data_IF_845266910101
#
_entry.id   IF_845266910101
#
_cell.length_a   1.000
_cell.length_b   1.000
_cell.length_c   1.000
_cell.angle_alpha   90.00
_cell.angle_beta   90.00
_cell.angle_gamma   90.00
#
_symmetry.space_group_name_H-M   'P 1'
#
loop_
_entity.id
_entity.type
_entity.pdbx_description
1 polymer ?
#
# COMPACT_ATOMS: atom_id res chain seq x y z
N UNK A 1 10.57 -28.15 -4.54
CA UNK A 1 9.41 -27.38 -4.05
C UNK A 1 7.96 -27.21 -5.12
N UNK A 2 6.90 -27.72 -4.42
CA UNK A 2 5.55 -27.57 -5.79
C UNK A 2 5.55 -26.16 -6.25
N UNK A 3 5.66 -26.48 -7.43
CA UNK A 3 5.28 -24.91 -8.38
C UNK A 3 3.95 -24.74 -7.53
N UNK A 4 4.02 -23.17 -7.80
CA UNK A 4 2.93 -22.38 -7.48
C UNK A 4 2.76 -21.37 -8.63
N UNK A 5 1.55 -21.67 -9.04
CA UNK A 5 0.68 -21.45 -10.42
C UNK A 5 -0.10 -19.72 -9.99
N UNK A 6 0.17 -18.83 -10.58
CA UNK A 6 -0.23 -17.52 -10.78
C UNK A 6 -1.18 -17.12 -12.06
N UNK A 7 -2.64 -16.10 -11.35
CA UNK A 7 -3.20 -15.44 -12.20
C UNK A 7 -2.95 -14.12 -12.34
N UNK A 8 -2.64 -13.57 -13.10
CA UNK A 8 -2.89 -11.85 -13.33
C UNK A 8 -4.03 -11.33 -13.96
N UNK A 9 -5.14 -10.65 -13.19
CA UNK A 9 -5.98 -10.00 -13.62
C UNK A 9 -5.72 -8.36 -13.74
N UNK A 10 -6.16 -7.74 -14.61
CA UNK A 10 -5.98 -6.47 -14.88
C UNK A 10 -4.13 -6.26 -15.34
N UNK A 11 -4.14 -5.07 -15.90
CA UNK A 11 -3.11 -4.77 -16.24
C UNK A 11 -2.20 -3.84 -15.40
N UNK A 12 -2.49 -3.18 -14.64
CA UNK A 12 -1.60 -2.70 -13.51
C UNK A 12 -0.62 -4.22 -12.90
N UNK A 13 -1.19 -4.90 -12.69
CA UNK A 13 -0.49 -6.80 -12.32
C UNK A 13 0.71 -6.58 -13.12
N UNK A 14 1.24 -5.91 -14.00
CA UNK A 14 2.36 -6.24 -14.81
C UNK A 14 3.73 -5.89 -14.22
N UNK A 15 3.20 -5.12 -13.21
CA UNK A 15 4.47 -4.64 -11.74
C UNK A 15 5.50 -5.55 -11.24
N UNK A 16 4.10 -6.78 -10.58
CA UNK A 16 4.96 -7.71 -10.38
C UNK A 16 5.27 -8.83 -11.01
N UNK A 17 5.29 -8.41 -12.39
CA UNK A 17 5.80 -9.64 -13.14
C UNK A 17 7.39 -9.87 -12.98
N UNK A 18 8.21 -9.16 -12.67
CA UNK A 18 9.29 -9.05 -12.71
C UNK A 18 9.89 -9.95 -11.64
N UNK A 19 9.41 -9.53 -10.53
CA UNK A 19 9.14 -10.23 -8.76
C UNK A 19 9.47 -11.70 -9.17
N UNK A 20 7.84 -12.03 -9.46
CA UNK A 20 7.45 -13.19 -10.31
C UNK A 20 8.23 -14.01 -10.73
N UNK A 21 8.67 -13.86 -11.68
CA UNK A 21 9.70 -14.22 -12.41
C UNK A 21 10.93 -14.54 -11.98
N UNK A 22 11.55 -13.61 -11.40
CA UNK A 22 12.88 -13.80 -10.28
C UNK A 22 12.59 -15.27 -9.17
N UNK A 23 11.56 -15.61 -8.84
CA UNK A 23 11.35 -16.58 -7.62
C UNK A 23 11.34 -18.02 -8.20
N UNK A 24 12.26 -18.77 -7.68
CA UNK A 24 12.32 -20.14 -8.22
C UNK A 24 10.92 -20.67 -7.62
N UNK A 25 10.24 -21.70 -8.58
CA UNK A 25 9.32 -22.88 -8.47
C UNK A 25 8.12 -21.37 -8.35
N UNK A 26 7.95 -20.73 -9.33
CA UNK A 26 6.72 -19.59 -9.30
C UNK A 26 6.39 -19.70 -10.54
N UNK A 27 5.50 -20.00 -11.32
CA UNK A 27 5.09 -19.70 -13.15
C UNK A 27 3.59 -18.88 -13.42
N UNK A 28 3.57 -18.41 -13.71
CA UNK A 28 2.36 -17.23 -14.64
C UNK A 28 1.55 -17.90 -15.35
N UNK A 29 1.14 -18.55 -15.05
CA UNK A 29 0.05 -19.37 -16.23
C UNK A 29 -1.17 -18.77 -16.99
N UNK A 30 -2.05 -18.05 -16.39
CA UNK A 30 -3.25 -17.14 -16.54
C UNK A 30 -3.24 -15.93 -16.39
N UNK A 31 -4.09 -14.64 -17.73
CA UNK A 31 -4.11 -13.71 -17.65
C UNK A 31 -5.88 -13.27 -17.60
N UNK A 32 -6.01 -12.42 -17.08
CA UNK A 32 -7.82 -11.95 -16.96
C UNK A 32 -7.56 -10.08 -17.88
N UNK A 33 -8.51 -10.01 -18.42
CA UNK A 33 -8.82 -8.57 -18.46
C UNK A 33 -10.25 -8.77 -19.45
N UNK A 34 -10.82 -7.79 -19.41
CA UNK A 34 -11.92 -7.17 -20.11
C UNK A 34 -11.83 -6.85 -21.30
N UNK A 35 -11.08 -6.02 -21.15
CA UNK A 35 -10.09 -5.57 -22.77
C UNK A 35 -9.07 -6.46 -23.34
N UNK A 36 -9.91 -6.59 -24.60
CA UNK A 36 -8.95 -7.53 -25.26
C UNK A 36 -7.52 -7.05 -25.49
N UNK A 37 -7.07 -5.89 -26.08
CA UNK A 37 -5.69 -5.13 -25.99
C UNK A 37 -5.16 -5.45 -24.94
N UNK A 38 -5.67 -4.63 -23.44
CA UNK A 38 -5.28 -4.97 -22.56
C UNK A 38 -4.59 -6.37 -22.04
N UNK A 39 -5.52 -7.99 -22.48
CA UNK A 39 -5.34 -9.13 -22.11
C UNK A 39 -4.15 -9.75 -23.66
N UNK A 40 -3.79 -9.21 -24.33
CA UNK A 40 -2.53 -9.55 -25.02
C UNK A 40 -1.36 -8.88 -24.66
N UNK A 41 -1.99 -7.84 -23.88
CA UNK A 41 -0.48 -7.26 -23.70
C UNK A 41 -0.31 -7.82 -22.23
N UNK A 42 -1.21 -8.43 -21.48
CA UNK A 42 -0.41 -8.65 -20.13
C UNK A 42 -0.43 -10.14 -20.18
N UNK A 43 -0.68 -10.60 -21.15
CA UNK A 43 -0.35 -12.29 -21.64
C UNK A 43 1.15 -12.11 -22.34
N UNK A 44 1.25 -11.18 -23.30
CA UNK A 44 2.78 -11.23 -23.92
C UNK A 44 3.74 -11.13 -22.86
N UNK A 45 3.60 -10.09 -21.94
CA UNK A 45 4.56 -9.71 -21.07
C UNK A 45 4.61 -11.10 -19.48
N UNK A 46 3.59 -11.26 -19.37
CA UNK A 46 3.47 -12.54 -18.86
C UNK A 46 4.22 -13.63 -19.12
N UNK A 47 4.18 -14.22 -20.11
CA UNK A 47 4.23 -15.64 -20.73
C UNK A 47 2.59 -16.79 -20.74
N UNK A 48 1.90 -15.84 -20.37
CA UNK A 48 0.72 -17.20 -19.39
C UNK A 48 0.34 -17.41 -20.76
N UNK A 49 -0.22 -18.88 -20.89
CA UNK A 49 -0.49 -19.83 -21.84
C UNK A 49 -1.91 -19.49 -21.67
N UNK A 50 -2.83 -19.11 -20.72
CA UNK A 50 -4.33 -19.16 -20.46
C UNK A 50 -4.89 -17.61 -20.62
N UNK A 51 -5.74 -17.13 -21.17
CA UNK A 51 -6.47 -16.15 -21.56
C UNK A 51 -8.00 -16.09 -21.42
N UNK A 52 -8.66 -15.08 -20.22
CA UNK A 52 -9.72 -15.24 -19.70
C UNK A 52 -10.38 -13.93 -19.90
N UNK A 53 -11.34 -13.57 -20.49
CA UNK A 53 -11.80 -12.42 -20.52
C UNK A 53 -12.64 -12.15 -18.79
N UNK A 54 -13.49 -13.12 -18.35
CA UNK A 54 -14.57 -13.35 -17.16
C UNK A 54 -13.37 -13.90 -15.97
N UNK A 55 -13.24 -12.76 -14.91
CA UNK A 55 -12.65 -13.50 -13.78
C UNK A 55 -12.86 -14.84 -13.06
N UNK A 56 -14.12 -14.78 -12.98
CA UNK A 56 -14.64 -16.56 -12.71
C UNK A 56 -14.08 -17.71 -13.43
N UNK A 57 -14.42 -17.56 -14.99
CA UNK A 57 -13.36 -18.32 -15.40
C UNK A 57 -12.54 -18.88 -15.15
N UNK A 58 -11.46 -17.56 -14.57
CA UNK A 58 -9.97 -17.94 -14.83
C UNK A 58 -9.85 -18.48 -12.90
N UNK A 59 -10.77 -18.59 -12.33
CA UNK A 59 -11.08 -18.89 -11.05
C UNK A 59 -10.85 -20.52 -11.31
N UNK A 60 -11.63 -20.57 -12.15
CA UNK A 60 -11.86 -21.89 -12.69
C UNK A 60 -10.84 -23.13 -13.14
N UNK A 61 -10.02 -22.27 -13.16
CA UNK A 61 -8.64 -22.97 -13.95
C UNK A 61 -7.46 -23.45 -12.63
N UNK A 62 -6.49 -24.15 -12.70
CA UNK A 62 -5.37 -24.74 -11.81
C UNK A 62 -4.61 -23.79 -11.05
N UNK A 63 -4.40 -22.61 -11.30
CA UNK A 63 -3.93 -21.51 -10.68
C UNK A 63 -4.06 -21.64 -8.87
N UNK A 64 -2.60 -21.73 -8.21
CA UNK A 64 -2.83 -21.23 -6.76
C UNK A 64 -3.43 -20.37 -6.17
N UNK A 65 -2.69 -18.68 -6.78
CA UNK A 65 -3.19 -17.89 -6.41
C UNK A 65 -3.43 -16.74 -7.20
N UNK A 66 -3.74 -15.81 -7.48
CA UNK A 66 -4.26 -14.78 -8.24
C UNK A 66 -3.31 -12.94 -7.21
N UNK A 67 -3.10 -12.39 -8.64
CA UNK A 67 -3.14 -11.08 -8.34
C UNK A 67 -3.76 -10.91 -8.76
N UNK A 68 -4.83 -9.64 -8.31
CA UNK A 68 -5.92 -8.29 -7.92
C UNK A 68 -5.17 -7.12 -8.38
N UNK A 69 -5.58 -6.93 -9.53
CA UNK A 69 -4.77 -5.56 -10.28
C UNK A 69 -5.70 -4.84 -11.15
N UNK A 70 -7.24 -5.21 -10.96
CA UNK A 70 -8.17 -4.38 -11.73
C UNK A 70 -8.50 -2.94 -11.40
N UNK A 71 -9.93 -2.64 -11.43
CA UNK A 71 -10.02 -1.30 -10.66
C UNK A 71 -10.51 -1.63 -9.69
N UNK A 72 -9.90 -0.42 -8.68
CA UNK A 72 -10.23 -0.53 -7.32
C UNK A 72 -11.66 -1.36 -6.97
N UNK A 73 -12.76 -0.68 -7.22
CA UNK A 73 -13.83 -1.08 -6.82
C UNK A 73 -14.31 -2.69 -7.12
N UNK A 74 -13.28 -3.48 -7.68
CA UNK A 74 -13.30 -4.66 -8.33
C UNK A 74 -12.86 -5.27 -7.11
N UNK A 75 -11.77 -4.99 -6.10
CA UNK A 75 -11.20 -5.68 -5.32
C UNK A 75 -11.77 -6.67 -4.57
N UNK A 76 -12.50 -6.45 -3.84
CA UNK A 76 -13.05 -6.64 -2.94
C UNK A 76 -13.79 -7.78 -3.50
N UNK A 77 -14.69 -7.26 -4.40
CA UNK A 77 -15.58 -8.80 -4.82
C UNK A 77 -14.37 -9.81 -5.86
N UNK A 78 -13.90 -9.31 -6.61
CA UNK A 78 -12.55 -10.14 -7.04
C UNK A 78 -12.23 -11.09 -5.75
N UNK A 79 -11.49 -10.24 -4.53
CA UNK A 79 -11.03 -11.07 -3.32
C UNK A 79 -11.61 -12.16 -3.10
N UNK A 80 -12.75 -11.72 -2.86
CA UNK A 80 -13.59 -12.52 -1.78
C UNK A 80 -13.99 -14.04 -2.88
N UNK A 81 -14.78 -13.68 -3.77
CA UNK A 81 -14.67 -15.09 -4.91
C UNK A 81 -13.35 -16.04 -5.49
N UNK A 82 -12.08 -14.86 -5.42
CA UNK A 82 -10.72 -16.61 -5.47
C UNK A 82 -10.60 -16.60 -3.75
N UNK A 83 -10.90 -16.14 -2.61
CA UNK A 83 -10.92 -16.88 -1.64
C UNK A 83 -12.08 -17.84 -1.17
N UNK A 84 -13.18 -18.08 -1.75
CA UNK A 84 -13.97 -18.79 -2.31
C UNK A 84 -13.90 -19.75 -2.80
N UNK A 85 -12.81 -19.69 -4.34
CA UNK A 85 -12.53 -20.65 -5.39
C UNK A 85 -11.24 -21.75 -4.67
N UNK A 86 -10.66 -21.48 -3.31
CA UNK A 86 -9.64 -21.57 -2.35
C UNK A 86 -8.22 -21.66 -3.30
N UNK A 87 -8.03 -19.76 -3.69
CA UNK A 87 -7.25 -19.49 -4.06
C UNK A 87 -6.63 -18.22 -2.99
N UNK A 88 -5.23 -18.22 -2.93
CA UNK A 88 -4.34 -17.21 -2.64
C UNK A 88 -4.57 -16.13 -3.26
N UNK A 89 -4.78 -14.78 -2.49
CA UNK A 89 -4.99 -13.55 -3.18
C UNK A 89 -4.01 -12.45 -2.68
N UNK A 90 -3.00 -11.36 -3.69
CA UNK A 90 -2.32 -10.49 -3.51
C UNK A 90 -3.38 -9.13 -4.34
N UNK A 91 -3.77 -8.22 -3.51
CA UNK A 91 -4.45 -7.62 -4.00
C UNK A 91 -3.53 -5.91 -4.24
N UNK A 92 -4.13 -5.05 -5.48
CA UNK A 92 -3.48 -3.89 -5.82
C UNK A 92 -4.57 -3.16 -4.69
N UNK A 93 -3.72 -1.71 -4.16
CA UNK A 93 -4.19 -0.95 -3.20
C UNK A 93 -5.82 -0.21 -4.11
N UNK A 94 -6.85 0.36 -3.60
CA UNK A 94 -6.66 0.01 -2.28
C UNK A 94 -7.20 -1.12 -1.67
N UNK A 95 -7.48 -1.63 -0.72
CA UNK A 95 -7.81 -2.86 -0.35
C UNK A 95 -9.75 -2.93 -0.48
N UNK A 96 -10.38 -2.10 -0.39
CA UNK A 96 -11.91 -2.01 -0.95
C UNK A 96 -12.18 -0.22 -1.12
N UNK A 97 -13.46 -0.14 -1.18
CA UNK A 97 -13.95 1.19 -1.84
C UNK A 97 -15.05 1.73 -0.50
N UNK A 98 -15.79 0.78 0.31
CA UNK A 98 -16.63 0.95 1.45
C UNK A 98 -16.02 0.44 2.30
N UNK A 99 -16.64 0.59 3.93
CA UNK A 99 -15.99 0.12 4.89
C UNK A 99 -16.87 -1.16 5.12
N UNK A 100 -18.22 -1.66 4.44
CA UNK A 100 -18.54 -2.91 4.73
C UNK A 100 -17.95 -4.16 3.98
N UNK A 101 -17.00 -3.21 2.82
CA UNK A 101 -16.68 -4.41 1.97
C UNK A 101 -15.01 -4.62 2.66
N UNK A 102 -14.22 -3.76 3.40
CA UNK A 102 -13.47 -4.30 4.32
C UNK A 102 -13.66 -5.48 5.68
N UNK A 103 -14.94 -5.07 6.07
CA UNK A 103 -15.39 -6.11 6.88
C UNK A 103 -15.64 -7.44 6.16
N UNK A 104 -16.19 -7.54 5.21
CA UNK A 104 -16.53 -8.85 4.37
C UNK A 104 -15.18 -9.79 3.70
N UNK A 105 -14.56 -8.35 3.53
CA UNK A 105 -12.93 -9.23 2.96
C UNK A 105 -12.44 -9.68 4.10
N UNK A 106 -12.31 -9.71 5.65
CA UNK A 106 -11.74 -9.78 6.58
C UNK A 106 -12.33 -11.27 7.05
N UNK A 107 -13.59 -10.68 7.12
CA UNK A 107 -14.54 -12.33 7.51
C UNK A 107 -14.29 -13.41 6.39
N UNK A 108 -14.17 -13.19 4.83
CA UNK A 108 -13.83 -14.05 3.96
C UNK A 108 -12.98 -14.55 3.90
N UNK A 109 -11.01 -14.18 4.27
CA UNK A 109 -10.07 -14.39 4.50
C UNK A 109 -9.89 -15.28 6.20
N UNK A 110 -11.21 -14.81 6.97
CA UNK A 110 -11.11 -16.22 7.87
C UNK A 110 -11.75 -17.63 8.07
N UNK A 111 -12.95 -17.20 6.82
CA UNK A 111 -13.80 -18.30 6.96
C UNK A 111 -12.97 -19.09 5.85
N UNK A 112 -12.45 -18.65 4.42
CA UNK A 112 -11.75 -19.71 3.80
C UNK A 112 -10.20 -20.16 4.06
N UNK A 113 -9.59 -19.50 5.07
CA UNK A 113 -8.16 -19.73 5.73
C UNK A 113 -7.41 -19.75 4.61
N UNK A 114 -7.20 -18.94 4.05
CA UNK A 114 -6.58 -18.57 2.56
C UNK A 114 -5.64 -17.04 2.57
N UNK A 115 -3.97 -16.79 2.25
CA UNK A 115 -3.71 -15.95 2.46
C UNK A 115 -3.98 -14.89 1.94
N UNK A 116 -4.25 -13.18 2.28
CA UNK A 116 -4.75 -12.14 1.51
C UNK A 116 -3.49 -11.53 1.91
N UNK A 117 -2.82 -10.79 0.66
CA UNK A 117 -2.03 -9.64 0.86
C UNK A 117 -2.60 -8.24 0.13
N UNK A 118 -2.32 -7.32 1.26
CA UNK A 118 -2.43 -5.92 0.10
C UNK A 118 -1.02 -5.38 -0.57
N UNK A 119 -0.99 -5.13 -1.96
CA UNK A 119 0.39 -4.98 -2.84
C UNK A 119 0.83 -3.47 -2.40
N UNK A 120 1.18 -3.01 -1.28
CA UNK A 120 1.34 -1.68 -0.84
C UNK A 120 2.60 -1.56 -1.16
N UNK A 121 2.95 -1.95 -2.10
CA UNK A 121 5.09 -1.84 -2.77
C UNK A 121 5.99 -0.40 -2.11
N UNK A 122 5.17 0.55 -1.58
CA UNK A 122 6.12 1.90 -0.90
C UNK A 122 6.89 1.02 0.22
N UNK A 123 5.79 0.65 1.09
CA UNK A 123 6.27 0.00 2.07
C UNK A 123 7.07 -0.93 2.08
N UNK A 124 7.87 -1.58 0.89
CA UNK A 124 8.98 -2.16 0.75
C UNK A 124 10.16 -1.68 0.15
N UNK A 125 10.23 -0.25 -0.05
CA UNK A 125 11.14 0.35 -0.45
C UNK A 125 12.45 0.41 0.49
N UNK A 126 13.77 0.63 -0.26
CA UNK A 126 14.74 0.29 0.11
C UNK A 126 14.99 1.07 1.82
N UNK A 127 14.96 2.19 1.94
CA UNK A 127 15.10 3.03 2.36
C UNK A 127 14.40 2.99 3.78
N UNK A 128 13.20 2.61 3.44
CA UNK A 128 11.85 2.44 4.02
C UNK A 128 12.43 1.18 5.43
N UNK A 129 12.61 0.02 4.52
CA UNK A 129 13.06 -1.13 5.23
C UNK A 129 14.41 -1.01 5.91
N UNK A 130 15.55 0.11 5.23
CA UNK A 130 16.54 0.32 6.46
C UNK A 130 16.03 0.97 8.01
N UNK A 131 15.47 2.21 7.61
CA UNK A 131 15.28 2.69 8.68
C UNK A 131 13.96 1.82 9.77
N UNK A 132 13.40 0.85 8.95
CA UNK A 132 12.41 0.03 9.66
C UNK A 132 13.65 -0.68 10.29
N UNK A 133 14.64 -1.54 10.16
CA UNK A 133 15.42 -2.14 10.98
C UNK A 133 16.35 -1.62 12.13
N UNK A 134 16.64 -0.31 11.56
CA UNK A 134 17.24 0.83 12.72
C UNK A 134 16.45 0.97 13.59
N UNK A 135 14.86 1.15 13.51
CA UNK A 135 14.06 1.31 14.40
C UNK A 135 13.95 0.15 15.32
N UNK A 136 13.58 -1.22 15.08
CA UNK A 136 13.58 -2.60 15.88
C UNK A 136 15.36 -2.46 16.67
N UNK A 137 16.13 -1.85 16.00
CA UNK A 137 17.57 -2.25 16.91
C UNK A 137 17.42 -0.74 17.89
N UNK A 138 16.73 0.29 18.32
CA UNK A 138 16.36 1.24 18.80
C UNK A 138 17.44 2.16 18.84
N UNK A 139 17.71 2.66 17.51
CA UNK A 139 18.41 3.46 17.06
C UNK A 139 17.72 5.12 17.34
N UNK A 140 16.69 4.81 16.89
CA UNK A 140 16.04 6.21 16.78
C UNK A 140 15.32 6.84 18.13
N UNK A 141 15.61 5.44 18.89
CA UNK A 141 14.68 5.58 20.85
C UNK A 141 13.13 4.73 20.56
N UNK A 142 12.54 5.82 21.42
CA UNK A 142 11.18 5.66 21.05
C UNK A 142 10.31 6.67 19.84
N UNK A 143 9.89 6.17 18.82
CA UNK A 143 8.91 6.72 17.85
C UNK A 143 8.24 7.60 17.98
N UNK A 144 7.87 8.62 18.35
CA UNK A 144 6.32 9.27 18.47
C UNK A 144 5.76 9.88 17.42
N UNK A 145 6.72 10.58 17.01
CA UNK A 145 5.69 10.96 15.36
C UNK A 145 5.87 10.59 14.01
N UNK A 146 5.43 10.62 13.05
CA UNK A 146 5.34 10.43 11.28
C UNK A 146 4.86 10.87 10.33
N UNK A 147 5.29 11.34 9.47
CA UNK A 147 4.87 12.27 8.21
C UNK A 147 4.90 11.21 6.99
N UNK A 148 4.14 11.16 6.20
CA UNK A 148 4.01 10.28 4.85
C UNK A 148 3.26 11.31 3.82
N UNK A 149 3.57 11.70 2.71
CA UNK A 149 3.04 12.02 1.37
C UNK A 149 3.12 11.72 0.48
N UNK A 150 1.87 11.50 -0.22
CA UNK A 150 1.91 10.91 -1.34
C UNK A 150 1.28 12.55 -2.64
N UNK A 151 2.54 12.86 -2.66
CA UNK A 151 2.04 14.14 -3.99
C UNK A 151 2.21 13.78 -5.32
N UNK A 152 0.61 13.23 -5.61
CA UNK A 152 1.23 12.69 -7.53
C UNK A 152 -0.22 13.32 -8.15
N UNK A 153 0.11 14.27 -9.38
CA UNK A 153 -0.54 14.71 -10.06
C UNK A 153 -1.20 13.50 -10.98
N UNK A 154 -2.45 12.67 -11.01
CA UNK A 154 -2.57 11.53 -12.08
C UNK A 154 -3.95 12.05 -12.45
N UNK A 155 -3.81 13.78 -12.84
CA UNK A 155 -5.37 13.64 -13.98
C UNK A 155 -4.89 13.42 -15.41
N UNK A 156 -3.69 13.11 -15.55
CA UNK A 156 -3.63 12.27 -16.91
C UNK A 156 -3.84 10.78 -17.06
N UNK A 157 -4.51 10.31 -16.33
CA UNK A 157 -5.22 9.03 -15.93
C UNK A 157 -6.51 9.59 -15.73
N UNK A 158 -6.96 10.46 -15.62
CA UNK A 158 -8.88 11.11 -15.48
C UNK A 158 -9.35 10.14 -17.06
N UNK A 159 -8.57 10.26 -18.32
CA UNK A 159 -8.55 9.74 -19.37
C UNK A 159 -8.36 7.96 -19.95
N UNK A 160 -9.07 7.07 -20.46
CA UNK A 160 -8.13 6.19 -21.13
C UNK A 160 -7.75 6.87 -22.52
N UNK A 161 -6.59 6.18 -23.17
CA UNK A 161 -6.14 6.33 -24.41
C UNK A 161 -6.63 6.72 -25.39
N UNK A 162 -7.91 6.40 -25.56
CA UNK A 162 -9.37 6.32 -26.38
C UNK A 162 -10.37 7.12 -26.02
N UNK A 163 -9.86 8.22 -24.83
CA UNK A 163 -10.54 9.53 -24.99
C UNK A 163 -11.83 9.42 -23.77
N UNK A 164 -12.26 8.26 -23.26
CA UNK A 164 -13.59 7.51 -22.47
C UNK A 164 -12.82 7.98 -21.20
N UNK A 165 -13.73 8.42 -20.31
CA UNK A 165 -13.76 8.70 -18.83
C UNK A 165 -12.84 7.17 -18.20
N UNK A 166 -11.95 7.30 -17.23
CA UNK A 166 -11.04 6.36 -16.62
C UNK A 166 -11.84 5.87 -15.25
N UNK A 167 -12.01 4.88 -14.90
CA UNK A 167 -12.75 4.30 -13.37
C UNK A 167 -11.99 5.42 -12.62
N UNK A 168 -11.04 5.72 -12.75
CA UNK A 168 -10.47 6.70 -11.80
C UNK A 168 -11.08 7.96 -10.88
N UNK A 169 -11.58 8.33 -12.48
CA UNK A 169 -12.28 9.54 -12.26
C UNK A 169 -13.45 9.63 -11.55
N UNK A 170 -14.02 8.16 -10.93
CA UNK A 170 -15.06 8.26 -10.33
C UNK A 170 -14.73 7.39 -8.50
N UNK A 171 -14.05 6.75 -8.70
CA UNK A 171 -13.32 5.66 -8.06
C UNK A 171 -12.36 6.66 -6.89
N UNK A 172 -11.04 6.93 -7.58
CA UNK A 172 -9.93 7.68 -7.04
C UNK A 172 -10.24 9.19 -7.00
N UNK A 173 -10.29 9.39 -7.75
CA UNK A 173 -10.35 11.13 -8.11
C UNK A 173 -12.35 11.98 -7.91
N UNK A 174 -12.75 10.89 -8.08
CA UNK A 174 -14.25 10.93 -7.58
C UNK A 174 -14.67 10.84 -6.36
N UNK A 175 -13.53 11.53 -5.06
CA UNK A 175 -13.83 10.84 -3.47
C UNK A 175 -13.21 11.87 -2.46
N UNK A 176 -13.55 12.38 -2.16
CA UNK A 176 -13.74 13.24 -0.96
C UNK A 176 -11.98 13.05 0.12
N UNK A 177 -11.63 13.85 0.54
CA UNK A 177 -10.41 13.42 1.66
C UNK A 177 -8.90 12.95 1.32
N UNK A 178 -8.08 11.75 2.09
CA UNK A 178 -7.38 11.19 1.73
C UNK A 178 -7.84 9.93 1.12
N UNK A 179 -8.12 9.60 0.56
CA UNK A 179 -9.41 8.59 -0.33
C UNK A 179 -8.11 7.16 -0.43
N UNK A 180 -6.48 7.76 -1.05
CA UNK A 180 -5.68 6.84 -1.52
C UNK A 180 -4.21 7.05 -0.54
N UNK A 181 -4.92 6.36 1.15
CA UNK A 181 -4.14 7.09 2.15
C UNK A 181 -2.54 5.88 1.94
N UNK A 182 -2.70 4.99 1.36
CA UNK A 182 -1.86 3.53 1.83
C UNK A 182 -0.22 3.82 1.46
N UNK A 183 0.19 4.76 0.17
CA UNK A 183 1.43 5.07 -0.05
C UNK A 183 2.01 6.09 1.07
N UNK A 184 1.28 7.01 1.35
CA UNK A 184 1.38 7.89 2.87
C UNK A 184 1.43 7.03 4.10
N UNK A 185 0.72 6.11 3.92
CA UNK A 185 0.30 5.58 5.65
C UNK A 185 0.93 4.53 5.56
N UNK A 186 1.53 3.33 4.69
CA UNK A 186 2.15 2.10 4.59
C UNK A 186 3.31 1.99 5.21
N UNK A 187 4.05 2.54 4.72
CA UNK A 187 5.65 2.91 4.82
C UNK A 187 5.82 3.31 6.34
N UNK A 188 5.39 4.59 6.90
CA UNK A 188 5.11 5.08 8.37
C UNK A 188 4.40 4.22 9.17
N UNK A 189 3.67 3.48 8.99
CA UNK A 189 3.48 2.48 10.23
C UNK A 189 4.24 1.30 10.15
N UNK A 190 5.44 0.75 9.50
CA UNK A 190 6.42 0.44 9.38
C UNK A 190 7.55 0.47 10.77
N UNK A 191 7.39 2.00 10.57
CA UNK A 191 8.77 2.39 12.17
C UNK A 191 7.37 2.36 13.52
N UNK A 192 6.44 1.92 13.67
CA UNK A 192 5.41 1.65 14.82
C UNK A 192 5.49 0.26 14.89
N UNK A 193 6.18 -0.47 14.96
CA UNK A 193 5.74 -2.47 15.43
C UNK A 193 4.77 -2.45 15.90
N UNK A 194 3.87 -3.53 15.58
CA UNK A 194 2.86 -3.68 16.30
C UNK A 194 1.94 -2.49 17.15
N UNK A 195 1.54 -1.72 16.47
CA UNK A 195 1.03 -0.42 16.14
C UNK A 195 -0.10 -0.27 15.44
N UNK A 196 -1.37 -0.06 15.68
CA UNK A 196 -2.04 0.68 14.64
C UNK A 196 -2.95 2.17 14.78
N UNK A 197 -3.57 2.23 13.69
CA UNK A 197 -4.48 3.54 13.73
C UNK A 197 -5.60 3.58 14.51
N UNK A 198 -6.03 4.47 14.96
CA UNK A 198 -7.28 4.24 16.15
C UNK A 198 -7.97 5.20 15.90
N UNK A 199 -7.62 6.47 15.78
CA UNK A 199 -8.38 7.48 14.99
C UNK A 199 -8.30 8.34 14.24
N UNK A 200 -8.79 8.97 13.64
CA UNK A 200 -8.26 10.40 12.03
C UNK A 200 -9.09 11.75 12.69
N UNK A 201 -8.75 12.47 12.18
CA UNK A 201 -8.83 13.64 12.02
C UNK A 201 -8.54 14.20 10.08
N UNK A 202 -9.13 14.69 9.11
CA UNK A 202 -9.19 14.78 8.16
C UNK A 202 -9.24 16.44 7.94
N UNK A 203 -8.50 17.36 7.35
CA UNK A 203 -9.34 18.34 7.20
C UNK A 203 -8.72 18.53 5.11
N UNK A 204 -9.37 19.30 4.74
CA UNK A 204 -9.18 20.25 2.88
C UNK A 204 -9.27 21.61 3.05
N UNK A 205 -8.47 22.15 2.08
CA UNK A 205 -8.99 23.22 1.70
C UNK A 205 -10.10 23.17 0.65
N UNK A 206 -10.54 22.49 -0.15
CA UNK A 206 -11.65 22.35 -1.08
C UNK A 206 -10.92 21.93 -2.31
N UNK A 207 -11.95 22.21 -3.03
CA UNK A 207 -11.21 21.33 -4.42
C UNK A 207 -10.93 22.72 -5.41
N UNK A 208 -9.67 23.19 -5.58
CA UNK A 208 -9.22 23.45 -6.34
C UNK A 208 -8.51 23.13 -8.37
N UNK A 209 -9.30 22.06 -8.47
CA UNK A 209 -8.84 21.39 -9.70
C UNK A 209 -9.89 22.12 -10.80
N UNK A 210 -9.36 22.25 -11.84
CA UNK A 210 -10.12 22.35 -13.24
C UNK A 210 -10.67 21.76 -13.81
N UNK A 211 -10.35 20.14 -13.19
CA UNK A 211 -10.46 18.76 -14.07
C UNK A 211 -12.02 18.07 -14.06
N UNK A 212 -12.88 19.19 -12.90
CA UNK A 212 -14.34 18.79 -12.60
C UNK A 212 -14.24 17.61 -11.67
N UNK A 213 -13.39 16.77 -11.12
CA UNK A 213 -13.00 15.45 -9.98
C UNK A 213 -13.17 16.54 -8.59
N UNK A 214 -14.07 15.43 -7.87
CA UNK A 214 -14.43 16.04 -6.65
C UNK A 214 -12.89 15.80 -5.62
N UNK A 215 -11.96 15.23 -5.88
CA UNK A 215 -11.20 15.06 -5.01
C UNK A 215 -10.55 16.34 -4.29
N UNK A 216 -10.57 16.37 -3.18
CA UNK A 216 -9.95 17.51 -2.76
C UNK A 216 -8.29 17.93 -2.65
N UNK A 217 -7.94 19.25 -3.20
CA UNK A 217 -6.49 19.84 -3.64
C UNK A 217 -5.52 19.15 -2.52
N UNK A 218 -5.18 18.64 -2.35
CA UNK A 218 -4.14 18.53 -1.59
C UNK A 218 -4.81 18.14 0.40
N UNK A 219 -5.13 17.05 0.79
CA UNK A 219 -5.64 16.78 2.01
C UNK A 219 -4.52 16.69 3.48
N UNK A 220 -4.46 17.03 4.94
CA UNK A 220 -4.28 16.73 5.39
C UNK A 220 -5.05 15.90 6.61
N UNK A 221 -4.25 14.70 6.88
CA UNK A 221 -4.72 13.43 8.39
C UNK A 221 -4.01 13.50 8.92
N UNK A 222 -4.74 13.66 10.31
CA UNK A 222 -3.44 13.33 11.36
C UNK A 222 -4.61 12.50 11.78
N UNK A 223 -3.16 11.30 12.16
CA UNK A 223 -3.56 10.29 12.59
C UNK A 223 -3.15 9.71 13.89
N UNK A 224 -4.11 9.29 15.13
CA UNK A 224 -3.59 9.09 16.26
C UNK A 224 -3.14 7.48 16.66
N UNK A 225 -2.63 6.93 17.04
CA UNK A 225 -2.37 5.25 17.33
C UNK A 225 -2.66 4.60 18.74
N UNK A 226 -2.67 3.35 18.56
CA UNK A 226 -3.19 2.95 19.75
C UNK A 226 -2.14 3.06 21.01
N UNK A 227 -1.08 3.24 20.83
CA UNK A 227 0.17 3.45 21.79
C UNK A 227 0.25 5.35 21.69
N UNK A 228 -0.88 5.46 21.24
CA UNK A 228 -0.99 7.35 21.57
C UNK A 228 0.29 8.11 20.69
N UNK A 229 0.94 7.53 19.54
CA UNK A 229 1.86 8.17 18.41
C UNK A 229 0.77 9.28 17.38
N UNK A 230 1.53 10.43 16.77
CA UNK A 230 0.86 10.83 15.77
C UNK A 230 1.21 10.82 14.22
N UNK A 231 0.55 10.74 13.81
CA UNK A 231 1.18 10.27 12.09
C UNK A 231 0.29 11.71 11.47
N UNK A 232 0.88 12.14 10.86
CA UNK A 232 0.42 13.02 10.23
C UNK A 232 0.73 12.11 8.43
N UNK A 233 -0.37 12.44 7.63
CA UNK A 233 -0.13 11.87 6.22
C UNK A 233 -1.38 13.37 5.33
N UNK A 234 -0.44 13.22 3.88
CA UNK A 234 -1.15 14.26 2.80
C UNK A 234 -1.12 13.44 2.11
N UNK A 235 -2.08 13.68 1.00
CA UNK A 235 -2.97 12.94 -0.27
C UNK A 235 -3.29 13.86 -0.93
N UNK A 236 -2.33 14.25 -2.47
CA UNK A 236 -2.54 15.05 -2.97
C UNK A 236 -2.52 14.21 -4.63
N UNK A 237 -3.54 14.04 -5.22
CA UNK A 237 -3.46 13.70 -6.89
C UNK A 237 -3.84 14.31 -7.92
N UNK A 238 -3.69 15.63 -7.43
CA UNK A 238 -4.58 16.89 -8.59
C UNK A 238 -3.97 17.91 -8.84
N UNK A 239 -3.01 18.47 -7.89
CA UNK A 239 -1.97 19.75 -8.04
C UNK A 239 -0.77 19.82 -8.92
N UNK A 240 -0.42 20.83 -9.76
CA UNK A 240 0.37 20.95 -10.79
C UNK A 240 1.91 21.46 -10.01
N UNK A 241 2.38 20.63 -9.49
CA UNK A 241 3.88 20.19 -9.01
C UNK A 241 4.48 19.05 -9.92
N UNK A 242 5.93 18.74 -9.25
CA UNK A 242 7.43 17.93 -9.81
C UNK A 242 6.32 16.95 -8.39
N UNK A 243 6.12 15.46 -8.96
CA UNK A 243 5.91 14.29 -8.19
C UNK A 243 6.72 14.36 -7.09
N UNK A 244 6.53 13.82 -5.65
CA UNK A 244 6.90 13.52 -4.91
C UNK A 244 6.22 12.67 -3.96
N UNK A 245 6.13 11.15 -4.79
CA UNK A 245 5.17 10.16 -3.87
C UNK A 245 5.85 9.42 -2.69
N UNK A 246 6.97 9.73 -2.22
CA UNK A 246 7.55 8.77 -1.54
C UNK A 246 8.27 9.83 -0.25
N UNK A 247 7.34 10.94 0.07
CA UNK A 247 8.18 11.96 0.93
C UNK A 247 7.61 11.11 2.81
N UNK A 248 8.70 11.02 3.16
CA UNK A 248 8.52 10.23 4.87
C UNK A 248 9.38 10.91 5.89
N UNK A 249 9.19 10.95 6.89
CA UNK A 249 9.40 11.68 8.49
C UNK A 249 9.36 10.89 8.98
N UNK A 250 10.19 10.51 10.24
CA UNK A 250 10.34 9.84 11.01
C UNK A 250 10.81 10.60 12.59
N UNK A 251 10.40 10.53 13.16
CA UNK A 251 10.93 11.49 14.81
C UNK A 251 10.58 10.54 16.09
N UNK A 252 11.77 9.94 16.46
CA UNK A 252 12.22 9.52 17.78
C UNK A 252 12.75 10.03 18.76
N UNK A 253 12.99 9.64 20.13
CA UNK A 253 13.68 10.28 20.95
C UNK A 253 15.24 10.26 21.01
N UNK A 254 15.73 9.78 19.98
CA UNK A 254 17.03 9.79 19.73
C UNK A 254 17.59 10.04 18.60
N UNK A 255 16.81 10.11 17.34
CA UNK A 255 17.03 10.56 16.17
C UNK A 255 15.76 10.72 15.56
N UNK A 256 16.25 11.47 14.26
CA UNK A 256 15.25 11.88 13.28
C UNK A 256 15.59 11.39 11.84
N UNK A 257 14.73 10.81 10.99
CA UNK A 257 15.23 10.30 9.29
C UNK A 257 13.73 11.62 8.44
N UNK A 258 14.34 12.04 7.36
CA UNK A 258 13.68 12.77 6.34
C UNK A 258 13.98 12.09 4.86
N UNK A 259 13.05 11.83 4.31
CA UNK A 259 13.59 11.34 2.98
C UNK A 259 13.97 12.62 1.85
N UNK A 260 14.31 12.88 0.76
CA UNK A 260 14.74 13.95 0.04
C UNK A 260 13.32 14.95 -0.25
N UNK A 261 13.40 15.79 -0.64
CA UNK A 261 12.28 17.10 -0.92
C UNK A 261 12.14 16.74 -2.28
N UNK A 262 12.72 16.42 -2.92
CA UNK A 262 12.35 16.10 -4.31
C UNK A 262 13.47 17.46 -5.43
N UNK A 263 14.05 17.81 -4.60
CA UNK A 263 14.86 19.15 -4.70
C UNK A 263 16.31 18.68 -5.75
N UNK A 264 16.56 17.05 -5.18
CA UNK A 264 17.89 16.97 -5.99
C UNK A 264 18.44 16.53 -4.43
N UNK A 265 18.08 16.90 -3.24
CA UNK A 265 18.16 16.19 -1.76
C UNK A 265 18.38 14.78 -1.89
N UNK A 266 19.23 14.33 -0.71
CA UNK A 266 19.02 12.81 -0.75
C UNK A 266 18.20 12.36 0.59
N UNK A 267 17.97 11.16 0.87
CA UNK A 267 17.54 11.07 2.16
C UNK A 267 18.49 10.87 3.66
N UNK A 268 18.50 10.94 4.64
CA UNK A 268 18.88 11.93 5.54
C UNK A 268 18.23 11.38 7.10
N UNK A 269 19.30 11.20 8.12
CA UNK A 269 19.23 10.76 9.33
C UNK A 269 20.20 11.88 9.98
N UNK A 270 19.18 11.85 11.01
CA UNK A 270 20.44 12.45 12.24
C UNK A 270 20.13 11.79 13.93
N UNK A 271 20.82 10.86 14.35
CA UNK A 271 21.16 10.29 15.52
C UNK A 271 21.84 10.72 16.52
N UNK A 272 21.25 11.07 17.96
CA UNK A 272 22.31 11.50 19.24
C UNK A 272 23.05 10.18 19.63
N UNK A 273 24.37 11.08 19.69
CA UNK A 273 25.67 10.16 20.17
C UNK A 273 26.42 11.27 20.52
N UNK A 274 27.88 10.90 20.89
CA UNK A 274 28.84 11.10 21.32
C UNK A 274 29.62 12.45 20.61
N UNK A 275 29.21 12.23 19.37
CA UNK A 275 29.66 13.00 17.93
C UNK A 275 28.79 13.91 17.39
N UNK A 276 27.05 13.74 18.21
CA UNK A 276 26.72 14.27 17.60
C UNK A 276 25.25 14.71 18.69
N UNK A 277 25.47 15.80 19.67
CA UNK A 277 25.05 16.00 20.96
C UNK A 277 23.48 16.81 20.45
N UNK A 278 22.81 16.94 21.62
CA UNK A 278 21.59 17.48 21.77
C UNK A 278 21.91 19.22 21.49
N UNK A 279 21.38 20.09 20.87
CA UNK A 279 21.65 21.11 20.35
C UNK A 279 22.47 21.91 19.01
N UNK A 280 23.78 20.70 18.70
CA UNK A 280 24.31 20.70 17.54
C UNK A 280 24.12 19.21 16.76
N UNK A 281 23.13 18.96 16.67
CA UNK A 281 22.62 18.07 15.78
C UNK A 281 23.26 18.20 13.87
N UNK A 282 23.62 17.30 13.32
CA UNK A 282 23.94 17.16 11.97
C UNK A 282 23.27 16.43 10.94
N UNK A 283 22.84 16.52 9.98
CA UNK A 283 22.61 15.41 9.49
C UNK A 283 23.31 14.56 8.54
N UNK A 284 23.31 13.42 8.58
CA UNK A 284 23.70 12.18 7.42
C UNK A 284 23.14 11.91 6.67
N UNK A 285 24.06 11.66 5.38
CA UNK A 285 23.55 10.64 4.37
C UNK A 285 23.18 9.36 4.86
N UNK A 286 21.83 8.83 4.12
CA UNK A 286 20.93 7.27 4.36
C UNK A 286 22.41 6.32 4.14
N UNK A 287 23.04 6.99 3.29
CA UNK A 287 24.02 5.79 2.59
C UNK A 287 25.38 5.12 3.97
N UNK A 288 25.56 5.78 4.74
CA UNK A 288 26.18 5.62 5.84
C UNK A 288 25.82 4.71 7.04
N UNK A 289 24.66 4.32 6.74
CA UNK A 289 24.09 3.19 7.59
C UNK A 289 23.32 2.33 7.01
N UNK A 290 23.96 1.78 5.72
CA UNK A 290 23.27 1.04 4.88
C UNK A 290 23.81 -0.89 5.80
N UNK A 291 24.41 -0.48 6.47
CA UNK A 291 24.90 -1.97 7.66
C UNK A 291 23.58 -2.60 8.29
N UNK A 292 22.71 -1.63 8.37
CA UNK A 292 21.31 -1.64 9.04
C UNK A 292 19.90 -2.27 7.91
N UNK A 293 20.37 -2.30 6.61
CA UNK A 293 19.33 -2.46 5.58
C UNK A 293 19.43 -4.29 5.34
N UNK A 294 18.30 -4.84 5.69
CA UNK A 294 17.99 -6.24 5.83
C UNK A 294 18.85 -7.05 4.66
N UNK A 295 19.26 -8.06 5.30
CA UNK A 295 20.25 -9.02 4.22
C UNK A 295 19.61 -9.02 2.89
N UNK A 296 18.10 -9.76 2.92
CA UNK A 296 17.74 -9.89 1.22
C UNK A 296 18.00 -8.96 0.63
N UNK A 297 17.92 -7.37 1.06
CA UNK A 297 17.92 -6.23 0.13
C UNK A 297 19.72 -6.33 -0.42
N UNK A 298 21.09 -6.75 1.18
CA UNK A 298 22.14 -6.59 0.64
C UNK A 298 22.86 -7.80 -0.65
N UNK A 299 21.50 -8.70 -0.49
CA UNK A 299 21.90 -10.07 -1.23
C UNK A 299 21.72 -9.97 -2.63
N UNK A 300 20.54 -9.03 -3.05
CA UNK A 300 19.65 -8.85 -3.75
C UNK A 300 20.44 -9.13 -4.98
N UNK A 301 20.00 -9.67 -6.37
CA UNK A 301 20.68 -9.10 -7.55
C UNK A 301 20.35 -8.27 -8.15
N UNK A 302 21.00 -7.88 -9.37
CA UNK A 302 20.41 -6.44 -10.35
C UNK A 302 19.10 -6.61 -10.67
N UNK A 303 18.73 -7.81 -11.28
CA UNK A 303 17.15 -7.93 -11.82
C UNK A 303 16.24 -7.42 -10.57
N UNK A 304 16.79 -8.24 -9.72
CA UNK A 304 15.56 -8.00 -8.30
C UNK A 304 15.49 -6.54 -7.78
N UNK A 305 16.72 -5.97 -7.71
CA UNK A 305 16.46 -4.41 -7.52
C UNK A 305 15.66 -3.41 -8.46
N UNK A 306 15.88 -3.84 -9.90
CA UNK A 306 15.31 -3.44 -11.06
C UNK A 306 13.93 -3.64 -11.67
N UNK A 307 13.45 -4.85 -10.37
CA UNK A 307 11.99 -4.89 -10.29
C UNK A 307 10.86 -3.69 -10.22
N UNK A 308 11.22 -2.48 -10.23
CA UNK A 308 10.63 -0.79 -9.77
C UNK A 308 10.41 -0.76 -8.51
N UNK A 309 10.86 0.18 -8.01
CA UNK A 309 10.36 0.69 -6.87
C UNK A 309 11.56 0.63 -5.68
N UNK A 310 12.91 0.28 -6.80
CA UNK A 310 14.47 -0.09 -6.11
C UNK A 310 14.03 -1.41 -5.59
N UNK A 311 13.51 -2.32 -6.06
CA UNK A 311 13.20 -3.60 -5.74
C UNK A 311 12.41 -3.88 -5.03
N UNK A 312 11.36 -2.78 -4.07
CA UNK A 312 10.17 -3.17 -3.44
C UNK A 312 9.28 -4.11 -4.20
N UNK A 313 8.86 -3.93 -5.34
CA UNK A 313 8.48 -4.48 -6.25
C UNK A 313 8.54 -6.41 -6.33
N UNK A 314 9.68 -6.38 -5.95
CA UNK A 314 10.07 -8.17 -6.14
C UNK A 314 10.00 -8.66 -4.93
N UNK A 315 10.32 -7.61 -4.01
CA UNK A 315 10.45 -7.97 -1.97
C UNK A 315 8.67 -8.36 -1.50
N UNK A 316 7.88 -7.51 -1.93
CA UNK A 316 6.51 -7.58 -1.69
C UNK A 316 6.08 -8.81 -2.28
N UNK A 317 6.12 -9.00 -3.96
CA UNK A 317 5.98 -10.70 -4.28
C UNK A 317 6.40 -11.45 -3.49
N UNK A 318 8.07 -11.76 -3.29
CA UNK A 318 8.71 -12.87 -2.35
C UNK A 318 8.06 -13.04 -1.16
N UNK A 319 7.43 -11.85 -0.37
CA UNK A 319 6.85 -12.62 0.82
C UNK A 319 5.55 -12.55 0.82
N UNK A 320 4.67 -12.26 -0.34
CA UNK A 320 3.04 -13.34 -0.49
C UNK A 320 3.59 -14.53 -1.29
N UNK A 321 4.78 -15.02 -2.02
CA UNK A 321 4.94 -15.97 -2.19
C UNK A 321 5.40 -16.81 -0.88
N UNK A 322 6.25 -16.55 0.30
CA UNK A 322 6.73 -17.03 1.07
C UNK A 322 5.34 -17.49 1.75
N UNK A 323 4.72 -16.27 2.39
CA UNK A 323 3.01 -16.70 2.91
C UNK A 323 2.66 -17.90 2.57
N UNK A 324 2.51 -18.15 1.45
CA UNK A 324 1.96 -18.72 1.05
C UNK A 324 2.96 -20.34 0.82
N UNK A 325 3.74 -20.36 1.08
CA UNK A 325 4.90 -22.05 1.12
C UNK A 325 4.70 -22.00 2.53
N UNK A 326 4.69 -20.98 3.66
CA UNK A 326 5.20 -21.38 5.15
C UNK A 326 3.69 -21.21 5.55
N UNK A 327 2.58 -21.04 5.33
CA UNK A 327 1.12 -21.10 5.66
C UNK A 327 1.49 -19.66 6.96
N UNK A 328 2.24 -19.04 7.01
CA UNK A 328 2.60 -17.51 8.24
C UNK A 328 1.24 -16.48 7.33
N UNK A 329 1.21 -15.43 8.37
CA UNK A 329 0.74 -13.83 7.60
C UNK A 329 1.66 -13.45 7.07
N UNK A 330 1.19 -13.21 6.10
CA UNK A 330 1.98 -12.09 5.14
C UNK A 330 2.68 -10.85 5.59
N UNK A 331 3.11 -9.91 5.35
CA UNK A 331 4.04 -8.68 6.52
C UNK A 331 2.66 -7.28 6.56
N UNK A 332 2.26 -7.64 5.19
CA UNK A 332 0.41 -6.26 5.03
C UNK A 332 -0.79 -7.79 4.78
N UNK A 333 -0.73 -8.15 6.06
CA UNK A 333 -2.20 -8.57 6.16
C UNK A 333 -3.59 -7.97 5.77
N UNK A 334 -4.72 -9.32 5.60
CA UNK A 334 -6.03 -8.77 5.71
C UNK A 334 -6.07 -7.33 6.82
N UNK A 335 -5.96 -7.48 7.71
CA UNK A 335 -6.14 -6.65 9.02
C UNK A 335 -5.23 -5.17 8.75
N UNK A 336 -4.13 -5.10 8.40
CA UNK A 336 -3.10 -4.00 8.19
C UNK A 336 -3.67 -3.28 7.08
N UNK A 337 -4.38 -3.99 6.02
CA UNK A 337 -4.89 -3.81 4.53
C UNK A 337 -5.97 -2.81 4.84
N UNK A 338 -6.80 -3.43 5.89
CA UNK A 338 -8.55 -2.78 6.15
C UNK A 338 -8.15 -1.47 7.23
N UNK A 339 -7.68 -1.25 7.73
CA UNK A 339 -6.84 -0.45 8.76
C UNK A 339 -6.77 0.88 7.83
N UNK A 340 -5.49 0.55 7.21
CA UNK A 340 -4.58 1.73 5.94
C UNK A 340 -5.82 1.92 5.00
N UNK A 341 -6.76 0.98 4.85
CA UNK A 341 -7.46 2.02 3.71
C UNK A 341 -8.59 2.25 4.58
N UNK A 342 -9.05 2.11 5.72
CA UNK A 342 -10.29 2.83 6.48
C UNK A 342 -10.09 4.52 6.69
N UNK A 343 -8.66 4.66 6.76
CA UNK A 343 -8.43 5.78 6.97
C UNK A 343 -9.12 6.97 5.82
N UNK A 344 -8.39 6.16 4.52
CA UNK A 344 -9.13 6.77 3.59
C UNK A 344 -10.46 6.80 3.44
N UNK A 345 -11.11 6.16 3.85
CA UNK A 345 -12.94 6.12 3.49
C UNK A 345 -13.16 6.95 4.56
N UNK A 346 -12.61 7.45 5.76
CA UNK A 346 -13.27 8.06 7.12
C UNK A 346 -12.71 8.90 6.93
N UNK A 347 -11.76 9.88 6.23
CA UNK A 347 -11.28 11.22 5.65
C UNK A 347 -12.15 11.76 5.00
N UNK A 348 -12.57 11.14 4.19
CA UNK A 348 -13.77 11.96 3.35
C UNK A 348 -15.07 12.39 4.10
N UNK A 349 -15.55 11.34 5.28
CA UNK A 349 -16.27 11.45 6.50
C UNK A 349 -16.01 12.70 7.20
N UNK A 350 -14.96 12.34 7.53
CA UNK A 350 -14.04 13.98 8.85
C UNK A 350 -14.02 15.08 8.09
N UNK A 351 -13.67 15.28 6.48
CA UNK A 351 -13.66 16.22 5.91
C UNK A 351 -15.12 16.74 5.93
N UNK A 352 -16.36 16.28 5.41
CA UNK A 352 -17.72 16.71 5.09
C UNK A 352 -18.33 17.27 6.45
N UNK A 353 -17.71 16.52 7.76
CA UNK A 353 -17.96 16.88 9.27
C UNK A 353 -16.93 18.13 9.48
N UNK A 354 -16.29 18.76 8.71
CA UNK A 354 -15.32 20.05 9.11
C UNK A 354 -14.52 19.70 10.04
N UNK A 355 -13.48 18.17 9.92
CA UNK A 355 -12.83 17.97 10.42
C UNK A 355 -12.95 16.90 12.28
N UNK A 356 -14.38 16.29 12.09
CA UNK A 356 -14.63 15.44 13.12
C UNK A 356 -14.01 14.29 12.86
N UNK A 357 -13.62 13.92 14.42
CA UNK A 357 -12.56 12.71 14.89
C UNK A 357 -13.33 11.65 14.29
N UNK A 358 -13.03 10.89 13.88
CA UNK A 358 -13.31 9.68 13.55
C UNK A 358 -12.80 8.21 13.48
N UNK A 359 -13.57 6.81 14.36
CA UNK A 359 -12.73 6.11 15.12
C UNK A 359 -12.54 4.98 13.88
N UNK A 360 -11.34 4.59 14.13
CA UNK A 360 -10.64 3.33 12.52
C UNK A 360 -11.01 1.87 13.57
N UNK A 361 -11.97 1.48 13.08
CA UNK A 361 -12.56 0.01 13.65
C UNK A 361 -10.89 -0.94 13.86
N UNK A 362 -11.20 -1.92 14.86
CA UNK A 362 -10.21 -2.79 14.78
C UNK A 362 -10.67 -4.29 14.05
N UNK A 363 -10.13 -4.59 12.90
CA UNK A 363 -10.97 -5.77 11.71
C UNK A 363 -10.52 -6.76 12.21
N UNK A 364 -9.44 -7.09 13.54
CA UNK A 364 -9.53 -8.83 14.19
C UNK A 364 -10.42 -9.31 14.78
N UNK A 365 -10.55 -10.77 14.47
CA UNK A 365 -11.32 -11.70 15.14
C UNK A 365 -12.75 -11.51 16.60
N UNK A 366 -11.81 -11.43 17.24
CA UNK A 366 -12.22 -11.15 18.33
C UNK A 366 -13.25 -10.10 18.79
N UNK A 367 -13.31 -9.28 17.63
CA UNK A 367 -14.28 -8.14 18.35
C UNK A 367 -15.85 -8.05 17.93
N UNK A 368 -16.18 -7.29 18.75
CA UNK A 368 -17.68 -7.73 18.74
C UNK A 368 -18.32 -7.11 17.64
N UNK A 369 -19.44 -7.72 17.06
CA UNK A 369 -19.95 -6.96 16.05
C UNK A 369 -20.33 -5.46 16.18
N UNK A 370 -20.90 -5.11 17.02
CA UNK A 370 -21.34 -3.61 17.77
C UNK A 370 -20.14 -2.78 18.01
N UNK A 371 -18.82 -2.72 18.04
CA UNK A 371 -17.74 -2.75 17.96
C UNK A 371 -17.12 -2.56 16.50
N UNK A 372 -17.49 -3.39 15.75
CA UNK A 372 -17.18 -3.07 14.06
C UNK A 372 -18.03 -1.79 13.64
N UNK A 373 -19.48 -1.63 14.49
CA UNK A 373 -19.91 -0.74 13.21
C UNK A 373 -19.56 1.09 13.74
N UNK A 374 -19.97 1.36 12.87
CA UNK A 374 -19.21 2.88 13.05
C UNK A 374 -20.68 3.65 13.21
N UNK A 375 -20.78 3.98 14.59
CA UNK A 375 -22.08 5.38 14.91
C UNK A 375 -21.77 6.45 14.13
N UNK A 376 -22.43 6.53 13.13
CA UNK A 376 -22.55 8.24 12.41
C UNK A 376 -23.74 8.91 13.37
N UNK A 377 -22.88 9.16 14.23
CA UNK A 377 -24.03 10.31 15.32
C UNK A 377 -23.85 11.77 14.60
#
# INVERSE_FOLDING_TARGET
MKTIKIGIAGGRGLSTVMGLKAIEGVEITAACDLNEDALKVIAKETGATKTYRVFDDMLESDIDAVIIATPMQCHVPQAIAALEAGKHVMSEVTAGVTMDELFWLCESVEKYNKTYMLAENYAYMPNVQLVKEMVKQGLFGEPYYAEGSYLHNCTDLLKYPDGKTSWRSYWQMGRRGSFYPTHSLGPVMGFFPGDRVTEISCFSPGTYNEFGVKQDSGTTTMCRTEKGKLINIRVDCTSPRPHNMSHYHLQGTKGVFETGSGKGDGDKIALLGEGNPIGCMHWEDISNYLEYLPERYKKATDEQNNAGHGGGDFFIVEDFINAIRTGEAPEIDVYKACEWTAVGLLSGISVANNGKTMQIPNFRKNMPLEEKIIKLD
#
